data_IF_839261861150
#
_entry.id   IF_839261861150
#
_cell.length_a   1.000
_cell.length_b   1.000
_cell.length_c   1.000
_cell.angle_alpha   90.00
_cell.angle_beta   90.00
_cell.angle_gamma   90.00
#
_symmetry.space_group_name_H-M   'P 1'
#
loop_
_entity.id
_entity.type
_entity.pdbx_description
1 polymer ?
#
# COMPACT_ATOMS: atom_id res chain seq x y z
N UNK A 1 17.69 26.50 22.45
CA UNK A 1 17.09 25.28 23.22
C UNK A 1 15.79 25.16 22.42
N UNK A 2 15.41 25.04 20.94
CA UNK A 2 14.18 25.10 20.48
C UNK A 2 14.03 23.86 19.61
N UNK A 3 12.85 23.27 19.49
CA UNK A 3 13.02 21.84 19.83
C UNK A 3 12.17 21.15 18.25
N UNK A 4 12.99 20.64 17.16
CA UNK A 4 13.05 19.63 16.33
C UNK A 4 11.92 19.18 16.40
N UNK A 5 10.78 19.59 16.00
CA UNK A 5 8.96 18.92 16.18
C UNK A 5 8.53 19.05 14.83
N UNK A 6 9.31 18.54 13.69
CA UNK A 6 9.17 18.63 12.44
C UNK A 6 8.66 17.89 11.49
N UNK A 7 9.21 16.68 11.71
CA UNK A 7 9.44 15.10 11.10
C UNK A 7 8.58 13.91 11.62
N UNK A 8 7.60 14.19 11.94
CA UNK A 8 6.18 13.64 12.29
C UNK A 8 5.18 13.56 11.13
N UNK A 9 4.94 14.30 10.82
CA UNK A 9 3.70 15.30 10.00
C UNK A 9 3.75 14.51 8.63
N UNK A 10 5.10 14.89 7.88
CA UNK A 10 5.22 14.59 6.30
C UNK A 10 4.84 12.91 5.57
N UNK A 11 4.75 11.94 7.38
CA UNK A 11 4.10 10.62 6.67
C UNK A 11 2.98 10.62 6.48
N UNK A 12 1.94 11.63 6.89
CA UNK A 12 0.24 11.55 7.40
C UNK A 12 -0.22 12.32 5.98
N UNK A 13 0.77 12.95 5.38
CA UNK A 13 0.09 13.47 3.67
C UNK A 13 0.46 12.32 2.60
N UNK A 14 1.63 11.56 3.00
CA UNK A 14 2.09 10.47 1.88
C UNK A 14 0.59 9.51 1.46
N UNK A 15 -0.25 9.59 2.31
CA UNK A 15 -0.98 8.43 2.04
C UNK A 15 -2.38 9.00 1.38
N UNK A 16 -2.46 8.18 0.29
CA UNK A 16 -3.60 8.10 -0.76
C UNK A 16 -4.99 8.67 0.44
N UNK A 17 -5.76 8.86 -0.45
CA UNK A 17 -7.37 8.81 -0.53
C UNK A 17 -7.72 8.06 0.25
N UNK A 18 -7.65 6.98 -0.39
CA UNK A 18 -8.10 5.44 -0.44
C UNK A 18 -7.78 5.16 1.05
N UNK A 19 -6.67 5.56 1.67
CA UNK A 19 -6.20 5.13 3.17
C UNK A 19 -6.68 5.69 4.53
N UNK A 20 -7.13 6.94 3.48
CA UNK A 20 -8.32 8.33 5.05
C UNK A 20 -9.32 7.32 5.09
N UNK A 21 -10.04 7.24 3.78
CA UNK A 21 -11.36 6.26 3.70
C UNK A 21 -11.28 4.88 4.28
N UNK A 22 -10.28 4.08 4.14
CA UNK A 22 -10.40 2.39 4.58
C UNK A 22 -10.90 2.24 5.79
N UNK A 23 -11.00 2.99 6.74
CA UNK A 23 -11.90 2.52 7.91
C UNK A 23 -13.23 2.81 7.65
N UNK A 24 -13.59 3.70 7.15
CA UNK A 24 -15.02 3.87 6.42
C UNK A 24 -15.92 2.25 5.74
N UNK A 25 -14.87 1.92 5.20
CA UNK A 25 -15.14 0.57 4.43
C UNK A 25 -15.76 -0.49 5.43
N UNK A 26 -14.87 -0.31 6.94
CA UNK A 26 -15.15 -1.10 7.76
C UNK A 26 -16.37 -0.86 8.72
N UNK A 27 -16.81 0.46 8.84
CA UNK A 27 -17.90 0.72 9.80
C UNK A 27 -19.47 1.01 8.90
N UNK A 28 -18.92 1.02 7.88
CA UNK A 28 -19.94 0.96 7.07
C UNK A 28 -21.34 0.29 7.11
N UNK A 29 -21.07 -1.31 7.07
CA UNK A 29 -21.42 -3.03 7.25
C UNK A 29 -22.13 -2.49 8.81
N UNK A 30 -21.65 -1.37 9.71
CA UNK A 30 -22.49 -2.16 10.83
C UNK A 30 -24.07 -1.65 10.87
N UNK A 31 -24.46 -1.03 9.99
CA UNK A 31 -25.75 -0.53 9.70
C UNK A 31 -26.48 -2.17 9.57
N UNK A 32 -25.76 -3.29 8.78
CA UNK A 32 -26.64 -4.93 9.06
C UNK A 32 -26.82 -5.47 10.75
N UNK A 33 -25.71 -5.04 11.64
CA UNK A 33 -26.19 -5.07 12.81
C UNK A 33 -27.40 -4.85 13.41
N UNK A 34 -28.42 -3.86 12.70
CA UNK A 34 -29.67 -3.54 13.32
C UNK A 34 -30.48 -4.84 13.04
N UNK A 35 -30.45 -5.97 11.99
CA UNK A 35 -31.15 -6.54 11.72
C UNK A 35 -30.80 -8.16 13.34
N UNK A 36 -29.79 -8.50 13.18
CA UNK A 36 -29.47 -9.16 14.52
C UNK A 36 -29.89 -8.76 15.90
N UNK A 37 -29.66 -7.73 15.81
CA UNK A 37 -29.95 -6.66 17.21
C UNK A 37 -32.15 -6.53 17.55
N UNK A 38 -32.11 -6.21 16.39
CA UNK A 38 -33.71 -5.73 15.90
C UNK A 38 -34.65 -7.56 16.52
N UNK A 39 -33.95 -8.33 15.56
CA UNK A 39 -34.17 -9.80 15.88
C UNK A 39 -34.30 -10.48 17.69
N UNK A 40 -32.97 -9.69 18.05
CA UNK A 40 -33.10 -9.84 19.71
C UNK A 40 -34.06 -9.68 20.38
N UNK A 41 -34.38 -7.79 19.98
CA UNK A 41 -35.28 -7.50 20.71
C UNK A 41 -36.92 -8.14 20.83
N UNK A 42 -36.70 -8.54 19.42
CA UNK A 42 -38.58 -9.15 19.15
C UNK A 42 -38.57 -10.77 19.36
N UNK A 43 -37.54 -10.97 20.26
CA UNK A 43 -37.36 -12.62 20.64
C UNK A 43 -38.49 -12.40 21.80
N UNK A 44 -39.07 -13.85 22.50
CA UNK A 44 -39.74 -14.23 23.01
C UNK A 44 -39.00 -14.81 23.92
N UNK A 45 -38.25 -14.15 24.69
CA UNK A 45 -37.55 -14.29 26.25
C UNK A 45 -37.37 -13.68 26.97
N UNK A 46 -37.36 -13.79 28.10
CA UNK A 46 -36.94 -13.36 29.36
C UNK A 46 -36.36 -11.96 29.55
N UNK A 47 -36.17 -10.93 29.83
CA UNK A 47 -35.74 -9.09 29.51
C UNK A 47 -34.16 -9.42 30.20
N UNK A 48 -34.02 -10.60 30.75
CA UNK A 48 -31.82 -10.98 31.44
C UNK A 48 -31.77 -11.65 30.41
N UNK A 49 -32.19 -12.68 29.37
CA UNK A 49 -31.88 -13.14 28.28
C UNK A 49 -31.89 -12.12 27.24
N UNK A 50 -32.70 -11.47 27.13
CA UNK A 50 -32.85 -10.57 25.84
C UNK A 50 -31.28 -9.39 25.98
N UNK A 51 -31.07 -9.09 27.16
CA UNK A 51 -30.71 -8.30 27.49
C UNK A 51 -28.95 -8.73 27.19
N UNK A 52 -28.49 -9.86 27.87
CA UNK A 52 -27.38 -11.03 27.08
C UNK A 52 -27.02 -10.93 26.02
N UNK A 53 -28.06 -11.21 25.41
CA UNK A 53 -27.88 -11.71 23.37
C UNK A 53 -27.61 -10.38 23.31
N UNK A 54 -28.10 -8.96 23.25
CA UNK A 54 -28.13 -7.62 23.10
C UNK A 54 -26.18 -7.49 23.39
N UNK A 55 -26.01 -7.63 24.63
CA UNK A 55 -24.41 -7.30 24.85
C UNK A 55 -23.78 -8.46 23.79
N UNK A 56 -23.89 -9.48 23.77
CA UNK A 56 -23.30 -10.66 23.53
C UNK A 56 -22.93 -9.90 21.64
N UNK A 57 -24.17 -9.25 21.12
CA UNK A 57 -24.14 -8.53 19.71
C UNK A 57 -23.65 -7.54 19.42
N UNK A 58 -23.39 -6.45 20.94
CA UNK A 58 -23.08 -5.68 20.49
C UNK A 58 -21.10 -5.88 21.07
N UNK A 59 -21.01 -6.74 22.02
CA UNK A 59 -19.37 -7.94 22.20
C UNK A 59 -18.83 -7.92 20.51
N UNK A 60 -19.72 -8.56 20.20
CA UNK A 60 -19.37 -9.11 18.54
C UNK A 60 -19.05 -7.87 17.51
N UNK A 61 -20.29 -6.56 17.69
CA UNK A 61 -19.30 -5.41 16.91
C UNK A 61 -17.84 -4.68 17.18
N UNK A 62 -18.10 -4.85 18.57
CA UNK A 62 -16.41 -4.53 19.15
C UNK A 62 -15.26 -5.05 18.44
N UNK A 63 -15.82 -6.11 18.67
CA UNK A 63 -14.03 -7.15 18.31
C UNK A 63 -14.20 -7.21 16.98
N UNK A 64 -15.25 -7.26 16.17
CA UNK A 64 -15.25 -7.11 14.42
C UNK A 64 -14.63 -5.16 14.51
N UNK A 65 -14.68 -4.21 15.05
CA UNK A 65 -13.88 -2.95 14.34
C UNK A 65 -12.77 -3.03 15.40
N UNK A 66 -12.48 -3.99 16.84
CA UNK A 66 -10.68 -3.64 16.90
C UNK A 66 -10.28 -4.80 16.05
N UNK A 67 -10.58 -5.81 15.40
CA UNK A 67 -9.83 -7.07 14.82
C UNK A 67 -9.90 -6.37 13.51
N UNK A 68 -10.67 -4.96 12.73
CA UNK A 68 -9.98 -4.67 11.32
C UNK A 68 -9.13 -3.36 11.70
N UNK A 69 -9.11 -2.60 13.01
CA UNK A 69 -8.45 -1.50 13.10
C UNK A 69 -7.05 -2.66 13.46
N UNK A 70 -7.18 -3.16 14.26
CA UNK A 70 -5.67 -3.91 14.46
C UNK A 70 -5.11 -4.96 13.33
N UNK A 71 -5.62 -5.37 12.21
CA UNK A 71 -5.19 -5.81 11.09
C UNK A 71 -4.94 -4.62 10.05
N UNK A 72 -5.53 -4.17 9.80
CA UNK A 72 -5.12 -2.83 8.83
C UNK A 72 -3.56 -1.86 9.82
N UNK A 73 -3.63 -1.98 10.61
CA UNK A 73 -2.13 -1.31 11.52
C UNK A 73 -0.90 -2.52 11.44
N UNK A 74 -1.30 -3.85 10.94
CA UNK A 74 -0.08 -4.76 10.58
C UNK A 74 0.63 -4.36 9.22
N UNK A 75 1.82 -4.10 9.55
CA UNK A 75 3.01 -4.13 8.44
C UNK A 75 3.64 -5.63 7.80
N UNK A 76 3.13 -6.83 8.40
CA UNK A 76 3.49 -7.80 7.60
C UNK A 76 2.06 -9.00 7.65
N UNK A 77 1.91 -9.35 6.45
CA UNK A 77 0.86 -10.06 5.99
C UNK A 77 0.12 -11.44 6.90
N UNK A 78 1.49 -12.12 7.47
CA UNK A 78 1.15 -13.39 8.27
C UNK A 78 0.90 -12.55 9.55
N UNK A 79 1.04 -11.82 10.42
CA UNK A 79 0.21 -10.91 11.68
C UNK A 79 -1.06 -10.92 11.12
N UNK A 80 -1.26 -9.67 10.35
CA UNK A 80 -2.65 -9.75 10.05
C UNK A 80 -3.11 -10.72 9.70
N UNK A 81 -3.22 -11.56 9.30
CA UNK A 81 -3.98 -12.88 8.78
C UNK A 81 -3.94 -13.04 10.29
N UNK A 82 -3.37 -13.71 11.17
CA UNK A 82 -3.43 -14.43 12.80
C UNK A 82 -4.42 -13.95 13.17
N UNK A 83 -4.08 -12.11 13.31
CA UNK A 83 -5.02 -10.98 13.85
C UNK A 83 -6.44 -11.67 13.24
N UNK A 84 -6.73 -11.07 12.14
CA UNK A 84 -7.71 -11.29 11.82
C UNK A 84 -8.49 -12.91 11.89
N UNK A 85 -7.80 -14.04 11.82
CA UNK A 85 -8.37 -15.21 12.20
C UNK A 85 -9.00 -15.29 13.71
N UNK A 86 -8.20 -14.45 14.80
CA UNK A 86 -8.43 -14.70 15.86
C UNK A 86 -9.97 -14.32 16.10
N UNK A 87 -9.54 -12.93 15.49
CA UNK A 87 -10.72 -12.17 15.43
C UNK A 87 -12.45 -12.61 14.91
N UNK A 88 -12.09 -13.66 13.75
CA UNK A 88 -13.07 -14.18 13.42
C UNK A 88 -13.77 -15.59 13.85
N UNK A 89 -12.57 -16.03 14.77
CA UNK A 89 -12.76 -17.10 15.63
C UNK A 89 -13.56 -16.78 16.58
N UNK A 90 -13.18 -15.52 18.19
CA UNK A 90 -13.79 -14.96 18.38
C UNK A 90 -15.55 -14.38 17.86
N UNK A 91 -15.36 -13.97 17.43
CA UNK A 91 -16.66 -13.33 16.31
C UNK A 91 -17.87 -14.56 16.38
N UNK A 92 -17.21 -16.09 15.98
CA UNK A 92 -17.90 -17.10 15.82
C UNK A 92 -18.55 -17.20 17.24
N UNK A 93 -17.80 -17.54 18.06
CA UNK A 93 -18.29 -17.77 19.52
C UNK A 93 -19.17 -16.62 20.26
N UNK A 94 -19.56 -15.60 19.79
CA UNK A 94 -20.34 -14.48 20.15
C UNK A 94 -21.20 -15.06 19.46
N UNK A 95 -21.17 -15.10 18.22
CA UNK A 95 -22.74 -15.12 17.35
C UNK A 95 -23.25 -16.41 17.65
N UNK A 96 -22.83 -17.64 18.02
CA UNK A 96 -23.13 -19.12 18.44
C UNK A 96 -23.56 -19.03 19.38
N UNK A 97 -23.09 -18.03 20.57
CA UNK A 97 -23.72 -17.75 21.92
C UNK A 97 -25.13 -16.95 21.89
N UNK A 98 -25.08 -15.91 21.19
CA UNK A 98 -26.25 -15.59 20.87
C UNK A 98 -27.31 -16.01 20.40
N UNK A 99 -27.53 -17.02 19.44
CA UNK A 99 -27.75 -17.97 18.60
C UNK A 99 -28.70 -18.60 19.22
N UNK A 100 -27.90 -19.56 20.16
CA UNK A 100 -28.36 -20.41 21.69
C UNK A 100 -29.20 -19.62 22.01
N UNK A 101 -29.12 -18.30 22.53
CA UNK A 101 -30.84 -17.35 23.13
C UNK A 101 -31.38 -17.30 22.66
N UNK A 102 -31.63 -16.69 21.21
CA UNK A 102 -32.44 -15.62 20.49
C UNK A 102 -32.84 -16.66 19.36
N UNK A 103 -32.39 -18.27 18.90
CA UNK A 103 -32.63 -18.38 18.10
C UNK A 103 -31.94 -17.77 16.47
N UNK A 104 -32.19 -18.26 15.25
CA UNK A 104 -31.46 -17.71 14.03
C UNK A 104 -31.39 -16.78 13.49
N UNK A 105 -32.16 -15.88 14.05
CA UNK A 105 -32.25 -14.31 14.40
C UNK A 105 -30.37 -13.94 14.12
N UNK A 106 -30.06 -14.06 15.05
CA UNK A 106 -28.29 -14.01 15.78
C UNK A 106 -27.44 -14.28 14.24
N UNK A 107 -28.01 -15.21 13.75
CA UNK A 107 -27.11 -15.99 12.16
C UNK A 107 -27.09 -14.76 10.96
N UNK A 108 -27.69 -13.97 11.25
CA UNK A 108 -27.49 -12.53 10.60
C UNK A 108 -26.35 -11.54 10.95
N UNK A 109 -25.75 -11.74 11.60
CA UNK A 109 -24.24 -11.14 12.23
C UNK A 109 -23.52 -11.51 11.26
N UNK A 110 -23.51 -13.03 10.25
CA UNK A 110 -22.31 -13.43 9.81
C UNK A 110 -21.57 -12.73 8.51
N UNK A 111 -22.58 -12.18 8.19
CA UNK A 111 -22.07 -11.38 7.09
C UNK A 111 -20.75 -10.65 7.49
N UNK A 112 -20.48 -10.05 8.32
CA UNK A 112 -19.40 -9.24 9.48
C UNK A 112 -18.13 -10.22 8.96
N UNK A 113 -18.20 -11.27 9.00
CA UNK A 113 -17.26 -12.50 9.25
C UNK A 113 -16.67 -12.72 7.60
N UNK A 114 -17.43 -12.47 6.76
CA UNK A 114 -17.21 -12.36 5.21
C UNK A 114 -16.19 -11.29 4.89
N UNK A 115 -16.95 -9.74 5.48
CA UNK A 115 -15.87 -8.80 5.55
C UNK A 115 -14.86 -9.04 5.98
N UNK A 116 -14.29 -9.40 7.47
CA UNK A 116 -13.11 -9.06 8.00
C UNK A 116 -12.23 -10.66 7.62
N UNK A 117 -12.95 -11.57 6.68
CA UNK A 117 -12.08 -12.40 6.23
C UNK A 117 -11.61 -12.04 4.87
N UNK A 118 -11.94 -11.29 3.86
CA UNK A 118 -11.85 -10.74 2.78
C UNK A 118 -10.53 -9.87 2.67
N UNK A 119 -9.83 -9.18 4.32
CA UNK A 119 -8.91 -8.87 3.97
C UNK A 119 -7.44 -9.22 4.91
N UNK A 120 -7.83 -10.98 5.11
CA UNK A 120 -7.26 -11.69 6.11
C UNK A 120 -5.83 -12.19 5.46
N UNK A 121 -5.50 -11.53 4.15
CA UNK A 121 -4.57 -11.92 3.05
C UNK A 121 -4.51 -11.27 1.57
N UNK A 122 -3.17 -12.11 0.87
CA UNK A 122 -3.41 -11.61 -0.79
C UNK A 122 -4.48 -11.95 -0.75
N UNK A 123 -4.81 -11.06 -2.11
CA UNK A 123 -6.63 -11.05 -3.03
C UNK A 123 -6.64 -12.16 -2.58
N UNK A 124 -6.26 -13.53 -3.56
CA UNK A 124 -6.61 -14.75 -4.12
C UNK A 124 -6.97 -15.76 -3.00
N UNK A 125 -5.78 -15.65 -1.96
CA UNK A 125 -6.15 -16.20 -0.50
C UNK A 125 -7.27 -15.92 0.10
N UNK A 126 -7.43 -14.26 0.38
CA UNK A 126 -8.55 -13.84 0.97
C UNK A 126 -10.08 -14.09 0.80
N UNK A 127 -9.65 -14.54 -0.94
CA UNK A 127 -11.04 -14.80 -1.65
C UNK A 127 -11.69 -15.70 -1.55
N UNK A 128 -10.76 -16.74 -1.45
CA UNK A 128 -10.58 -18.36 -0.96
C UNK A 128 -11.17 -18.24 0.34
N UNK A 129 -10.12 -18.01 0.97
CA UNK A 129 -10.76 -18.02 2.49
C UNK A 129 -12.46 -17.73 2.69
N UNK A 130 -12.89 -16.71 2.14
CA UNK A 130 -14.49 -15.97 2.36
C UNK A 130 -15.17 -16.72 1.55
N UNK A 131 -15.02 -17.43 0.73
CA UNK A 131 -15.99 -18.70 -0.24
C UNK A 131 -15.59 -19.85 0.66
N UNK A 132 -15.12 -20.45 1.16
CA UNK A 132 -15.16 -21.12 2.00
C UNK A 132 -16.05 -21.16 3.48
N UNK A 133 -15.89 -19.54 3.79
CA UNK A 133 -16.28 -19.04 4.71
C UNK A 133 -17.72 -18.89 4.63
N UNK A 134 -18.36 -18.31 3.11
CA UNK A 134 -19.55 -18.19 2.85
C UNK A 134 -20.39 -19.55 2.44
N UNK A 135 -19.72 -20.29 2.33
CA UNK A 135 -20.04 -21.62 1.67
C UNK A 135 -20.77 -22.37 3.12
N UNK A 136 -19.65 -22.06 4.28
CA UNK A 136 -19.79 -23.00 5.49
C UNK A 136 -21.50 -22.31 6.18
N UNK A 137 -21.25 -20.90 6.44
CA UNK A 137 -22.07 -19.88 6.56
C UNK A 137 -23.58 -20.55 5.77
N UNK A 138 -23.88 -20.61 4.87
CA UNK A 138 -24.94 -20.80 3.93
C UNK A 138 -25.34 -22.66 4.46
N UNK A 139 -24.21 -23.57 4.54
CA UNK A 139 -24.33 -24.92 5.10
C UNK A 139 -25.31 -24.82 6.38
N UNK A 140 -24.32 -23.97 7.51
CA UNK A 140 -25.06 -23.79 9.17
C UNK A 140 -26.52 -23.59 8.90
N UNK A 141 -26.55 -22.03 8.30
CA UNK A 141 -28.01 -21.30 7.98
C UNK A 141 -29.54 -22.35 7.46
N UNK A 142 -28.88 -23.20 6.28
CA UNK A 142 -29.60 -24.44 5.66
C UNK A 142 -30.25 -25.24 6.51
N UNK A 143 -29.10 -26.18 7.21
CA UNK A 143 -29.43 -26.83 8.26
C UNK A 143 -30.19 -26.50 9.58
N UNK A 144 -29.87 -24.90 10.01
CA UNK A 144 -30.82 -24.07 11.21
C UNK A 144 -31.91 -24.07 10.55
N UNK A 145 -32.37 -23.15 9.86
CA UNK A 145 -33.65 -23.17 9.57
C UNK A 145 -34.50 -24.60 8.71
N UNK A 146 -33.73 -25.45 8.33
CA UNK A 146 -34.65 -27.11 8.48
C UNK A 146 -35.17 -27.61 9.30
N UNK A 147 -34.62 -26.90 10.81
CA UNK A 147 -34.83 -27.96 12.38
C UNK A 147 -35.90 -26.81 12.83
N UNK A 148 -36.32 -25.90 12.17
CA UNK A 148 -37.16 -24.60 12.54
C UNK A 148 -38.63 -24.77 12.40
N UNK A 149 -39.53 -25.19 12.11
CA UNK A 149 -40.67 -25.15 11.63
C UNK A 149 -40.82 -23.63 11.27
N UNK A 150 -41.42 -23.49 9.96
CA UNK A 150 -41.24 -22.24 8.94
C UNK A 150 -39.86 -20.97 9.31
N UNK A 151 -38.89 -21.99 9.51
CA UNK A 151 -37.67 -21.21 9.61
C UNK A 151 -37.57 -20.79 8.30
N UNK A 152 -38.02 -21.32 6.91
CA UNK A 152 -37.27 -20.50 5.80
C UNK A 152 -37.96 -19.35 5.48
N UNK A 153 -39.50 -19.50 5.61
CA UNK A 153 -40.36 -18.37 5.59
C UNK A 153 -40.15 -17.14 6.00
N UNK A 154 -39.40 -16.80 7.42
CA UNK A 154 -39.55 -16.14 8.64
C UNK A 154 -37.88 -15.55 8.57
N UNK A 155 -36.97 -16.63 7.93
CA UNK A 155 -35.14 -16.55 8.26
C UNK A 155 -34.79 -16.22 6.86
N UNK A 156 -35.59 -16.34 5.43
CA UNK A 156 -34.71 -17.25 4.80
C UNK A 156 -34.05 -15.65 3.83
N UNK A 157 -34.49 -14.56 4.32
CA UNK A 157 -33.97 -13.09 4.16
C UNK A 157 -32.52 -13.08 4.86
N UNK A 158 -31.98 -13.92 5.60
CA UNK A 158 -30.59 -14.38 6.15
C UNK A 158 -29.55 -14.37 4.96
N UNK A 159 -30.25 -14.94 4.21
CA UNK A 159 -29.21 -15.45 2.46
C UNK A 159 -28.76 -14.26 2.35
N UNK A 160 -29.32 -12.84 1.79
CA UNK A 160 -29.01 -11.86 1.67
C UNK A 160 -28.04 -11.56 1.70
N UNK A 161 -27.57 -10.74 3.08
CA UNK A 161 -26.41 -10.35 3.63
C UNK A 161 -25.20 -10.76 3.59
N UNK A 162 -24.67 -11.76 3.55
CA UNK A 162 -23.51 -12.12 3.35
C UNK A 162 -23.49 -12.28 1.97
N UNK A 163 -24.48 -12.48 0.55
CA UNK A 163 -24.03 -12.38 -0.69
C UNK A 163 -23.99 -11.31 -0.87
N UNK A 164 -25.09 -10.04 -0.86
CA UNK A 164 -24.25 -8.30 -0.71
C UNK A 164 -22.78 -8.38 -0.13
N UNK A 165 -22.72 -8.25 1.51
CA UNK A 165 -21.39 -8.39 1.58
C UNK A 165 -20.13 -9.30 0.54
N UNK A 166 -20.12 -10.44 0.42
CA UNK A 166 -19.47 -10.86 -0.35
C UNK A 166 -18.51 -10.70 -1.47
N UNK A 167 -19.67 -9.97 -2.52
CA UNK A 167 -19.58 -9.30 -3.77
C UNK A 167 -18.88 -7.85 -3.28
N UNK A 168 -19.89 -7.32 -3.05
CA UNK A 168 -19.55 -5.84 -2.51
C UNK A 168 -18.00 -5.48 -2.12
N UNK A 169 -17.72 -5.83 -1.35
CA UNK A 169 -16.27 -5.93 -0.68
C UNK A 169 -15.55 -6.85 -1.55
N UNK A 170 -15.94 -8.37 -2.07
CA UNK A 170 -15.10 -8.47 -3.14
C UNK A 170 -14.49 -7.62 -4.34
N UNK A 171 -15.26 -7.04 -4.71
CA UNK A 171 -15.57 -5.80 -6.13
C UNK A 171 -14.36 -4.92 -5.63
N UNK A 172 -14.69 -4.79 -4.27
CA UNK A 172 -13.53 -3.33 -3.75
C UNK A 172 -12.36 -3.48 -3.87
N UNK A 173 -12.11 -4.98 -3.18
CA UNK A 173 -10.81 -5.67 -2.92
C UNK A 173 -9.83 -5.83 -4.22
N UNK A 174 -10.80 -6.39 -5.16
CA UNK A 174 -10.30 -6.35 -6.53
C UNK A 174 -9.83 -5.49 -7.23
N UNK A 175 -10.48 -3.63 -7.35
CA UNK A 175 -10.51 -2.69 -7.55
C UNK A 175 -9.57 -1.64 -6.67
N UNK A 176 -9.03 -2.41 -5.53
CA UNK A 176 -7.72 -1.51 -4.50
C UNK A 176 -6.33 -2.54 -5.70
N UNK A 177 -6.33 -4.04 -5.36
CA UNK A 177 -5.28 -4.52 -6.06
C UNK A 177 -5.05 -4.64 -7.37
N UNK A 178 -6.13 -3.77 -8.17
CA UNK A 178 -5.91 -3.49 -9.32
C UNK A 178 -4.85 -2.38 -9.57
N UNK A 179 -5.20 -1.05 -8.96
CA UNK A 179 -4.56 0.06 -8.64
C UNK A 179 -3.67 -0.36 -8.23
N UNK A 180 -3.58 -1.26 -6.69
CA UNK A 180 -1.67 -1.23 -6.11
C UNK A 180 -0.63 -1.68 -7.60
N UNK A 181 -1.60 -2.28 -8.04
CA UNK A 181 -0.71 -3.02 -9.67
C UNK A 181 -0.20 -1.93 -10.87
N UNK A 182 -1.17 -0.93 -10.77
CA UNK A 182 -1.40 -0.39 -11.52
C UNK A 182 0.40 0.76 -11.42
N UNK A 183 -0.24 1.39 -9.86
CA UNK A 183 1.10 2.01 -9.48
C UNK A 183 2.26 1.70 -9.24
N UNK A 184 2.41 0.60 -9.28
CA UNK A 184 3.79 -0.39 -9.62
C UNK A 184 4.51 -0.27 -10.76
N UNK A 185 3.27 -0.48 -12.36
CA UNK A 185 3.68 -0.62 -13.59
C UNK A 185 3.84 1.04 -14.01
N UNK A 186 3.50 1.93 -13.32
CA UNK A 186 3.42 3.71 -13.60
C UNK A 186 4.66 3.79 -13.33
N UNK A 187 5.26 3.45 -11.82
CA UNK A 187 6.33 3.82 -11.27
C UNK A 187 7.63 3.08 -12.28
N UNK A 188 7.48 2.14 -12.63
CA UNK A 188 8.49 1.36 -13.53
C UNK A 188 8.54 2.25 -14.68
N UNK A 189 7.70 2.23 -15.71
CA UNK A 189 7.55 3.42 -16.70
C UNK A 189 8.23 4.87 -16.17
N UNK A 190 7.97 5.25 -15.54
CA UNK A 190 8.50 6.58 -15.16
C UNK A 190 10.28 6.35 -15.14
N UNK A 191 10.78 5.59 -14.49
CA UNK A 191 11.77 5.44 -14.25
C UNK A 191 12.63 4.78 -15.59
N UNK A 192 11.65 3.98 -16.23
CA UNK A 192 12.23 3.88 -18.02
C UNK A 192 12.19 4.96 -18.58
N UNK A 193 10.80 6.09 -18.84
CA UNK A 193 11.04 7.03 -19.15
C UNK A 193 12.01 8.34 -19.10
N UNK A 194 12.79 7.91 -17.92
CA UNK A 194 13.65 9.34 -16.86
C UNK A 194 14.96 8.49 -17.57
N UNK A 195 14.99 7.46 -17.70
CA UNK A 195 16.60 6.78 -18.35
C UNK A 195 16.43 6.65 -20.01
N UNK A 196 15.42 6.92 -20.93
CA UNK A 196 15.51 7.67 -21.59
C UNK A 196 15.91 8.89 -22.26
N UNK A 197 15.35 9.65 -21.30
CA UNK A 197 15.48 10.84 -21.36
C UNK A 197 16.86 11.43 -21.19
N UNK A 198 17.43 11.04 -20.19
CA UNK A 198 18.78 10.95 -19.80
C UNK A 198 19.99 10.50 -21.08
N UNK A 199 19.62 9.42 -21.60
CA UNK A 199 20.45 8.88 -22.99
C UNK A 199 20.09 9.82 -23.77
N UNK A 200 18.99 10.18 -24.21
CA UNK A 200 18.81 11.49 -25.35
C UNK A 200 19.44 12.90 -25.20
N UNK A 201 19.35 13.50 -23.83
CA UNK A 201 20.04 14.73 -23.62
C UNK A 201 21.63 14.13 -23.65
N UNK A 202 22.40 12.93 -22.90
CA UNK A 202 23.70 12.88 -23.36
C UNK A 202 24.32 12.16 -24.77
N UNK A 203 23.19 11.95 -25.54
CA UNK A 203 23.38 11.97 -26.70
C UNK A 203 23.83 13.21 -27.49
N UNK A 204 22.65 13.95 -27.41
CA UNK A 204 22.66 15.10 -27.76
C UNK A 204 23.81 15.92 -27.81
N UNK A 205 24.31 16.17 -25.99
CA UNK A 205 25.18 17.12 -25.52
C UNK A 205 26.96 16.15 -26.54
N UNK A 206 27.00 15.30 -26.56
CA UNK A 206 28.26 14.23 -27.46
C UNK A 206 27.77 14.57 -28.66
N UNK A 207 26.60 14.68 -29.48
CA UNK A 207 26.58 14.69 -31.32
C UNK A 207 27.32 16.10 -31.59
N UNK A 208 26.52 16.80 -30.53
CA UNK A 208 27.17 18.45 -30.62
C UNK A 208 28.25 18.46 -30.54
N UNK A 209 28.97 18.60 -29.31
CA UNK A 209 30.33 18.42 -29.33
C UNK A 209 31.50 17.82 -30.15
N UNK A 210 30.86 16.32 -30.33
CA UNK A 210 32.04 15.81 -31.37
C UNK A 210 31.86 16.25 -32.46
N UNK A 211 30.86 16.95 -33.24
CA UNK A 211 30.55 17.73 -34.44
C UNK A 211 31.47 18.55 -34.74
N UNK A 212 31.45 19.73 -33.75
CA UNK A 212 31.92 20.56 -33.32
C UNK A 212 33.55 20.79 -33.49
N UNK A 213 34.58 19.65 -32.85
CA UNK A 213 35.32 18.90 -32.59
C UNK A 213 35.96 18.76 -33.91
N UNK A 214 35.17 17.87 -34.54
CA UNK A 214 35.66 17.50 -35.84
C UNK A 214 35.96 18.45 -37.13
N UNK A 215 35.03 19.23 -37.09
CA UNK A 215 35.51 20.64 -37.76
C UNK A 215 36.36 21.16 -37.55
N UNK A 216 36.72 21.22 -36.24
CA UNK A 216 37.74 21.96 -35.83
C UNK A 216 39.22 21.55 -36.35
N UNK A 217 39.01 20.49 -35.78
CA UNK A 217 40.15 18.96 -36.15
C UNK A 217 40.61 19.45 -37.67
N UNK A 218 39.34 19.02 -38.54
CA UNK A 218 39.69 19.35 -39.79
C UNK A 218 40.52 20.67 -39.83
N UNK A 219 40.06 21.38 -40.02
CA UNK A 219 40.34 23.13 -39.72
C UNK A 219 42.01 23.13 -38.96
N UNK A 220 42.36 22.41 -38.40
CA UNK A 220 43.62 22.49 -37.72
C UNK A 220 44.41 21.79 -38.26
N UNK A 221 44.38 20.58 -39.40
CA UNK A 221 44.90 20.01 -39.95
C UNK A 221 45.06 21.06 -41.06
N UNK A 222 44.25 21.60 -41.66
CA UNK A 222 44.13 22.16 -43.13
C UNK A 222 45.52 23.62 -42.70
N UNK A 223 45.84 23.95 -41.63
CA UNK A 223 46.39 25.14 -41.03
C UNK A 223 47.92 24.87 -40.74
N UNK A 224 48.25 23.08 -40.50
CA UNK A 224 49.73 22.96 -40.27
C UNK A 224 50.81 23.67 -40.98
N UNK A 225 50.43 23.65 -42.17
CA UNK A 225 51.39 24.26 -43.16
C UNK A 225 51.40 25.31 -43.35
N UNK A 226 50.44 25.79 -43.41
CA UNK A 226 49.97 27.01 -43.76
C UNK A 226 50.04 28.06 -42.61
N UNK A 227 49.23 28.05 -41.57
CA UNK A 227 49.82 28.79 -40.04
C UNK A 227 49.38 27.98 -39.14
N UNK A 228 50.90 27.73 -38.47
CA UNK A 228 51.13 27.07 -37.58
C UNK A 228 50.17 27.29 -36.42
N UNK A 229 50.57 28.67 -35.58
CA UNK A 229 50.08 28.76 -34.75
C UNK A 229 48.74 29.13 -34.62
N UNK A 230 47.98 29.21 -35.62
CA UNK A 230 46.61 29.44 -35.65
C UNK A 230 45.98 27.76 -35.41
N UNK A 231 46.72 26.47 -36.33
CA UNK A 231 46.76 25.30 -35.81
C UNK A 231 46.66 24.59 -34.61
N UNK A 232 47.35 25.54 -33.89
CA UNK A 232 47.70 25.10 -32.20
C UNK A 232 46.80 25.75 -31.28
N UNK A 233 46.28 27.18 -31.66
CA UNK A 233 45.15 27.66 -31.21
C UNK A 233 43.45 26.50 -31.36
N UNK A 234 43.66 25.71 -32.66
CA UNK A 234 42.52 25.17 -32.64
C UNK A 234 42.66 24.12 -31.99
N UNK A 235 43.65 23.52 -32.13
CA UNK A 235 44.10 22.06 -31.12
C UNK A 235 43.65 22.49 -30.12
N UNK A 236 43.94 23.64 -29.37
CA UNK A 236 44.01 23.70 -27.56
C UNK A 236 42.28 24.00 -27.85
N UNK A 237 41.76 24.74 -28.46
CA UNK A 237 39.93 24.67 -28.40
C UNK A 237 39.33 23.43 -28.28
N UNK A 238 40.11 22.56 -29.47
CA UNK A 238 39.64 20.76 -29.66
C UNK A 238 39.63 20.44 -27.92
N UNK A 239 40.57 20.92 -27.08
CA UNK A 239 40.98 20.20 -26.17
C UNK A 239 40.18 20.53 -24.90
N UNK A 240 39.63 22.14 -24.65
CA UNK A 240 38.56 22.85 -23.96
C UNK A 240 37.29 22.22 -23.67
N UNK A 241 37.06 22.01 -25.04
CA UNK A 241 35.50 21.31 -25.63
C UNK A 241 35.68 20.17 -25.23
N UNK A 242 36.46 19.35 -25.91
CA UNK A 242 36.56 18.29 -25.38
C UNK A 242 36.37 17.99 -23.30
N UNK A 243 37.26 18.67 -22.70
CA UNK A 243 37.04 18.24 -21.50
C UNK A 243 35.62 19.05 -20.69
N UNK A 244 34.67 19.97 -21.58
CA UNK A 244 33.82 20.29 -20.95
C UNK A 244 32.85 19.60 -21.51
N UNK A 245 32.81 19.01 -22.51
CA UNK A 245 31.59 17.93 -22.74
C UNK A 245 31.76 17.02 -21.72
N UNK A 246 33.18 16.48 -21.55
CA UNK A 246 33.19 15.40 -20.40
C UNK A 246 32.38 15.41 -19.22
N UNK A 247 32.94 17.22 -18.94
CA UNK A 247 32.50 17.52 -17.53
C UNK A 247 30.71 17.16 -17.32
N UNK A 248 30.27 17.64 -18.35
CA UNK A 248 28.86 17.75 -18.69
C UNK A 248 28.29 16.92 -18.53
N UNK A 249 28.70 15.40 -19.62
CA UNK A 249 28.26 14.00 -19.21
C UNK A 249 28.35 13.58 -18.03
N UNK A 250 29.62 13.37 -17.52
CA UNK A 250 29.95 13.04 -15.93
C UNK A 250 28.63 13.28 -14.90
N UNK A 251 28.19 14.92 -15.46
CA UNK A 251 27.70 15.52 -14.30
C UNK A 251 26.14 15.46 -14.73
N UNK A 252 26.07 15.01 -15.54
CA UNK A 252 23.98 14.41 -16.13
C UNK A 252 24.29 12.99 -15.62
N UNK A 253 25.03 12.07 -15.51
CA UNK A 253 25.33 10.65 -15.30
C UNK A 253 25.44 11.02 -13.76
N UNK A 254 26.20 11.83 -13.16
CA UNK A 254 25.92 11.76 -11.75
C UNK A 254 24.52 12.39 -10.65
N UNK A 255 23.78 12.99 -11.32
CA UNK A 255 22.95 13.21 -11.30
C UNK A 255 21.47 12.18 -11.40
N UNK A 256 22.33 11.02 -11.99
CA UNK A 256 20.93 10.00 -12.18
C UNK A 256 21.91 8.60 -11.04
N UNK A 257 22.70 8.88 -10.70
CA UNK A 257 23.24 8.10 -9.15
C UNK A 257 21.87 8.22 -8.42
N UNK A 258 21.16 7.51 -7.89
CA UNK A 258 20.76 7.41 -6.21
C UNK A 258 22.58 7.44 -5.25
N UNK A 259 21.81 9.14 -5.02
CA UNK A 259 23.07 8.80 -4.03
C UNK A 259 22.80 7.71 -2.69
N UNK A 260 23.98 7.11 -2.99
CA UNK A 260 23.68 6.05 -1.20
C UNK A 260 24.15 6.96 -0.27
N UNK A 261 23.79 7.03 0.76
CA UNK A 261 23.61 7.60 2.04
C UNK A 261 25.33 7.91 2.34
N UNK A 262 25.74 6.81 2.35
CA UNK A 262 26.84 6.34 2.85
C UNK A 262 27.93 6.48 1.90
N UNK A 263 27.63 6.69 0.48
CA UNK A 263 28.67 7.67 -0.59
C UNK A 263 28.58 9.48 0.15
N UNK A 264 27.27 9.78 0.14
CA UNK A 264 27.36 11.26 0.85
C UNK A 264 27.66 11.38 1.94
N UNK A 265 27.84 10.48 2.83
CA UNK A 265 28.32 11.04 4.14
C UNK A 265 30.19 11.16 4.03
N UNK A 266 30.37 10.14 3.32
CA UNK A 266 31.93 10.00 2.93
C UNK A 266 32.13 11.51 2.59
N UNK A 267 31.88 11.64 1.46
CA UNK A 267 31.77 12.98 0.36
C UNK A 267 31.84 13.80 1.56
N UNK A 268 30.54 13.96 2.32
CA UNK A 268 30.43 15.10 3.35
C UNK A 268 31.75 15.01 4.60
N UNK A 269 32.40 13.92 4.76
CA UNK A 269 33.37 13.95 5.88
C UNK A 269 34.63 14.38 5.36
N UNK A 270 34.89 14.24 4.06
CA UNK A 270 36.50 14.42 2.89
C UNK A 270 35.89 15.95 2.98
N UNK A 271 35.33 16.60 2.49
CA UNK A 271 34.67 17.91 2.42
C UNK A 271 34.97 18.98 3.64
N UNK A 272 34.62 18.61 5.05
CA UNK A 272 34.34 19.14 6.14
C UNK A 272 35.86 18.71 6.82
N UNK A 273 36.60 17.76 6.84
CA UNK A 273 38.09 17.34 7.31
C UNK A 273 38.81 18.55 6.53
N UNK A 274 38.72 18.38 4.74
CA UNK A 274 39.46 19.47 4.07
C UNK A 274 38.74 21.38 4.66
N UNK A 275 37.97 21.44 5.49
CA UNK A 275 37.70 22.69 6.09
C UNK A 275 38.29 22.98 7.10
N UNK A 276 38.94 21.61 7.91
CA UNK A 276 39.29 21.89 8.95
C UNK A 276 38.45 21.54 10.20
N UNK A 277 36.96 21.07 10.19
CA UNK A 277 35.86 20.49 10.64
C UNK A 277 35.80 19.38 11.17
N UNK A 278 36.07 18.18 12.24
CA UNK A 278 35.90 17.68 12.69
C UNK A 278 34.24 16.95 13.37
N UNK A 279 33.69 16.33 11.72
CA UNK A 279 32.51 15.70 12.48
C UNK A 279 32.30 14.68 12.83
N UNK A 280 31.67 14.45 13.70
CA UNK A 280 31.39 13.06 14.21
C UNK A 280 29.72 12.85 13.32
N UNK A 281 30.18 11.28 12.07
CA UNK A 281 29.23 10.85 11.47
C UNK A 281 28.80 9.50 11.45
N UNK A 282 27.50 8.95 11.52
CA UNK A 282 27.51 7.78 11.91
C UNK A 282 27.80 7.05 10.62
N UNK A 283 28.13 5.54 11.59
CA UNK A 283 29.31 5.20 11.08
C UNK A 283 28.76 4.06 9.77
N UNK A 284 27.19 3.54 10.26
CA UNK A 284 26.15 2.90 9.80
C UNK A 284 25.11 3.59 9.28
N UNK A 285 24.57 3.71 7.93
CA UNK A 285 23.60 4.44 7.90
C UNK A 285 22.19 3.87 7.86
N UNK A 286 22.03 2.32 8.30
CA UNK A 286 21.06 1.61 7.94
C UNK A 286 20.67 1.48 9.45
N UNK A 287 20.64 2.20 10.33
CA UNK A 287 19.92 2.66 11.49
C UNK A 287 18.96 3.83 11.69
#
# INVERSE_FOLDING_TARGET
>A
MERVTGHVDQRADERGPWERFSWVMGVVWVVFMAFPISSALAADVSDAVRGTAVGLLLAYAVVYIAGYIWMIRSDEWNVAARRGISAIVAMIVLMVAAALLIGPGALGAGSFLLSLAMFCGPVRTALAFATGLLVAEYAVLAVVLSAVPGGFDEFGILFMPPAIVYVSVGVVRMIVAAQERHDVIERQMALVAERERVARDVHDVLGHSLTVVTVKAELAERLIDIDPARAKSEIAEIRSLSREALAEVRATVAGLRVARLGDELDAARTALAGAGIAAELPADPSV
#
